data_IF_684271554471
#
_entry.id   IF_684271554471
#
_cell.length_a   1.000
_cell.length_b   1.000
_cell.length_c   1.000
_cell.angle_alpha   90.00
_cell.angle_beta   90.00
_cell.angle_gamma   90.00
#
_symmetry.space_group_name_H-M   'P 1'
#
loop_
_entity.id
_entity.type
_entity.pdbx_description
1 polymer ?
#
# COMPACT_ATOMS: atom_id res chain seq x y z
N UNK A 1 -35.74 12.99 16.52
CA UNK A 1 -34.41 12.11 16.78
C UNK A 1 -33.59 11.03 15.43
N UNK A 2 -35.14 10.84 14.07
CA UNK A 2 -34.06 10.36 13.16
C UNK A 2 -33.50 11.56 12.19
N UNK A 3 -33.15 12.96 12.27
CA UNK A 3 -32.44 13.68 11.56
C UNK A 3 -31.07 13.59 11.86
N UNK A 4 -31.05 13.41 13.32
CA UNK A 4 -29.73 13.62 14.26
C UNK A 4 -28.92 12.19 14.15
N UNK A 5 -29.65 11.17 13.74
CA UNK A 5 -29.14 9.83 13.43
C UNK A 5 -28.53 9.45 11.64
N UNK A 6 -29.56 10.37 10.90
CA UNK A 6 -29.30 9.94 9.32
C UNK A 6 -27.94 11.28 9.32
N UNK A 7 -27.61 12.26 10.18
CA UNK A 7 -26.48 12.94 10.17
C UNK A 7 -25.09 12.01 10.11
N UNK A 8 -25.35 11.15 11.72
CA UNK A 8 -24.24 10.61 12.15
C UNK A 8 -23.67 9.43 11.11
N UNK A 9 -24.87 9.02 10.41
CA UNK A 9 -24.54 7.77 9.20
C UNK A 9 -23.75 8.59 8.17
N UNK A 10 -24.09 9.58 7.58
CA UNK A 10 -23.65 10.07 6.66
C UNK A 10 -21.89 10.75 6.96
N UNK A 11 -21.86 11.23 7.92
CA UNK A 11 -20.27 12.13 8.49
C UNK A 11 -19.40 10.26 8.50
N UNK A 12 -20.13 9.60 9.10
CA UNK A 12 -19.43 7.96 9.09
C UNK A 12 -19.12 7.18 8.16
N UNK A 13 -19.97 7.49 7.23
CA UNK A 13 -19.54 6.93 5.82
C UNK A 13 -18.44 8.14 5.54
N UNK A 14 -18.47 8.65 4.88
CA UNK A 14 -17.67 10.03 4.83
C UNK A 14 -16.43 9.55 5.65
N UNK A 15 -15.94 9.29 6.34
CA UNK A 15 -14.78 9.33 7.50
C UNK A 15 -14.11 7.75 7.20
N UNK A 16 -15.25 7.04 6.75
CA UNK A 16 -14.40 5.62 6.21
C UNK A 16 -14.04 5.82 5.02
N UNK A 17 -14.46 6.61 3.86
CA UNK A 17 -14.25 6.89 2.47
C UNK A 17 -12.84 7.86 2.49
N UNK A 18 -12.87 8.53 3.45
CA UNK A 18 -11.44 9.49 3.50
C UNK A 18 -10.68 8.50 3.64
N UNK A 19 -10.42 7.88 5.15
CA UNK A 19 -9.45 6.67 5.50
C UNK A 19 -8.79 5.93 4.44
N UNK A 20 -10.16 5.39 3.76
CA UNK A 20 -9.65 4.27 2.24
C UNK A 20 -8.96 5.14 1.24
N UNK A 21 -9.24 6.37 1.19
CA UNK A 21 -8.62 7.06 0.14
C UNK A 21 -7.11 7.98 0.36
N UNK A 22 -6.79 7.67 2.05
CA UNK A 22 -5.58 8.26 2.28
C UNK A 22 -4.75 6.93 2.39
N UNK A 23 -5.23 6.04 2.80
CA UNK A 23 -4.18 4.46 2.47
C UNK A 23 -3.76 4.52 1.51
N UNK A 24 -4.93 4.73 0.17
CA UNK A 24 -4.46 4.58 -1.08
C UNK A 24 -3.19 5.55 -1.63
N UNK A 25 -3.65 6.61 -1.36
CA UNK A 25 -2.97 7.81 -1.70
C UNK A 25 -1.35 7.00 -1.21
N UNK A 26 -1.44 6.94 0.17
CA UNK A 26 0.27 6.62 1.14
C UNK A 26 0.41 5.46 0.20
N UNK A 27 -0.14 4.40 -0.30
CA UNK A 27 0.50 3.64 -1.14
C UNK A 27 1.00 4.02 -2.09
N UNK A 28 0.32 4.58 -2.95
CA UNK A 28 1.03 5.24 -4.20
C UNK A 28 2.39 5.89 -4.45
N UNK A 29 2.23 6.79 -2.75
CA UNK A 29 3.18 7.53 -2.72
C UNK A 29 4.97 6.69 -2.49
N UNK A 30 4.16 5.57 -1.87
CA UNK A 30 5.30 4.61 -1.40
C UNK A 30 6.13 4.01 -2.38
N UNK A 31 4.87 3.30 -3.26
CA UNK A 31 5.21 2.80 -4.90
C UNK A 31 6.04 3.64 -5.54
N UNK A 32 5.55 4.76 -5.97
CA UNK A 32 6.19 5.73 -6.52
C UNK A 32 7.85 6.11 -6.18
N UNK A 33 8.02 6.39 -5.22
CA UNK A 33 9.45 6.30 -4.53
C UNK A 33 9.95 4.90 -4.63
N UNK A 34 9.82 3.86 -4.72
CA UNK A 34 10.13 2.42 -5.24
C UNK A 34 10.60 2.68 -6.35
N UNK A 35 9.68 2.77 -7.07
CA UNK A 35 10.30 3.03 -8.48
C UNK A 35 11.22 3.86 -8.49
N UNK A 36 11.22 5.24 -8.40
CA UNK A 36 12.43 6.49 -8.16
C UNK A 36 13.26 5.84 -8.00
N UNK A 37 13.22 4.70 -7.15
CA UNK A 37 15.15 4.37 -6.17
C UNK A 37 15.39 3.29 -6.88
N UNK A 38 14.80 2.47 -7.58
CA UNK A 38 15.03 1.30 -8.45
C UNK A 38 15.40 1.48 -9.73
N UNK A 39 14.61 2.73 -10.32
CA UNK A 39 15.34 3.27 -11.63
C UNK A 39 16.70 4.24 -11.36
N UNK A 40 16.45 4.72 -10.27
CA UNK A 40 17.89 5.66 -10.37
C UNK A 40 19.17 4.99 -9.82
N UNK A 41 18.66 3.38 -8.92
CA UNK A 41 20.13 2.68 -8.47
C UNK A 41 20.39 1.89 -9.86
N UNK A 42 19.23 1.68 -10.64
CA UNK A 42 19.56 0.93 -11.93
C UNK A 42 20.67 1.65 -13.01
N UNK A 43 20.00 2.95 -13.06
CA UNK A 43 20.47 3.47 -13.94
C UNK A 43 21.97 3.86 -13.59
N UNK A 44 22.07 4.40 -12.18
CA UNK A 44 23.71 5.00 -11.41
C UNK A 44 24.57 3.52 -11.94
N UNK A 45 24.00 2.25 -11.94
CA UNK A 45 24.86 0.86 -11.98
C UNK A 45 25.19 1.31 -13.42
N UNK A 46 23.94 1.19 -14.50
CA UNK A 46 24.32 0.99 -15.92
C UNK A 46 25.23 2.07 -16.01
N UNK A 47 25.09 3.61 -15.93
CA UNK A 47 26.22 4.76 -16.52
C UNK A 47 27.60 4.29 -15.99
N UNK A 48 27.86 3.54 -14.71
CA UNK A 48 29.04 3.38 -13.87
C UNK A 48 29.95 2.35 -14.72
N UNK A 49 28.96 0.91 -15.53
CA UNK A 49 29.36 -0.25 -16.07
C UNK A 49 29.81 0.06 -17.18
N UNK A 50 29.58 1.12 -17.95
CA UNK A 50 29.56 1.69 -19.76
C UNK A 50 30.90 2.91 -19.45
N UNK A 51 31.09 3.16 -18.49
CA UNK A 51 32.05 4.59 -18.19
C UNK A 51 33.15 3.50 -18.22
N UNK A 52 33.02 2.78 -17.34
CA UNK A 52 34.19 1.58 -17.16
C UNK A 52 34.47 0.64 -17.78
N UNK A 53 34.34 0.64 -18.88
CA UNK A 53 34.71 -0.37 -20.16
C UNK A 53 34.03 -1.87 -20.13
N UNK A 54 32.61 -1.91 -19.19
CA UNK A 54 32.26 -3.21 -19.07
C UNK A 54 31.24 -3.61 -20.30
N UNK A 55 30.87 -4.44 -20.33
CA UNK A 55 29.98 -5.01 -21.16
C UNK A 55 28.43 -4.54 -20.52
N UNK A 56 27.62 -3.88 -21.53
CA UNK A 56 26.37 -3.81 -21.22
C UNK A 56 25.26 -4.94 -20.95
N UNK A 57 25.53 -6.15 -21.12
CA UNK A 57 24.59 -7.71 -21.55
C UNK A 57 25.20 -7.87 -19.80
N UNK A 58 26.08 -7.73 -19.55
CA UNK A 58 26.91 -8.25 -18.08
C UNK A 58 25.84 -7.75 -17.04
N UNK A 59 25.84 -6.32 -16.82
CA UNK A 59 25.46 -5.61 -15.43
C UNK A 59 24.20 -5.14 -16.21
N UNK A 60 23.09 -5.82 -16.94
CA UNK A 60 21.64 -5.60 -16.87
C UNK A 60 21.26 -6.80 -16.72
N UNK A 61 21.97 -8.10 -16.92
CA UNK A 61 21.64 -9.33 -15.93
C UNK A 61 22.24 -9.43 -15.07
N UNK A 62 23.01 -8.94 -14.16
CA UNK A 62 23.84 -9.07 -12.61
C UNK A 62 22.26 -9.07 -12.05
N UNK A 63 22.02 -10.56 -11.07
CA UNK A 63 21.46 -10.64 -10.70
C UNK A 63 20.92 -9.75 -9.21
N UNK A 64 22.23 -9.51 -8.92
CA UNK A 64 22.10 -8.74 -7.59
C UNK A 64 20.99 -7.22 -8.04
N UNK A 65 20.97 -6.57 -9.11
CA UNK A 65 20.14 -5.55 -9.37
C UNK A 65 18.65 -5.85 -9.27
N UNK A 66 18.14 -7.30 -10.13
CA UNK A 66 16.53 -8.15 -9.33
C UNK A 66 16.88 -8.51 -8.34
N UNK A 67 17.96 -8.79 -7.43
CA UNK A 67 17.66 -9.17 -6.16
C UNK A 67 17.09 -7.93 -5.49
N UNK A 68 17.31 -6.56 -5.52
CA UNK A 68 17.89 -5.70 -4.74
C UNK A 68 15.92 -4.86 -5.00
N UNK A 69 15.54 -5.14 -6.44
CA UNK A 69 14.12 -5.05 -6.59
C UNK A 69 13.29 -5.61 -5.89
N UNK A 70 13.62 -6.99 -6.40
CA UNK A 70 12.59 -8.02 -5.21
C UNK A 70 12.30 -8.46 -3.93
N UNK A 71 13.50 -7.82 -3.51
CA UNK A 71 13.73 -7.64 -2.06
C UNK A 71 12.94 -7.03 -1.43
N UNK A 72 12.99 -5.30 -2.06
CA UNK A 72 11.73 -4.51 -1.66
C UNK A 72 10.63 -4.53 -2.09
N UNK A 73 10.37 -5.18 -3.37
CA UNK A 73 9.27 -5.42 -4.19
C UNK A 73 8.29 -6.58 -3.20
N UNK A 74 8.80 -7.23 -2.59
CA UNK A 74 8.47 -7.96 -1.08
C UNK A 74 7.01 -6.88 -0.44
N UNK A 75 8.09 -6.01 -0.06
CA UNK A 75 7.57 -5.03 0.87
C UNK A 75 6.67 -4.41 0.60
N UNK A 76 6.86 -3.75 -0.70
CA UNK A 76 5.26 -3.36 -1.62
C UNK A 76 4.31 -4.04 -1.79
N UNK A 77 4.56 -5.55 -2.11
CA UNK A 77 3.32 -6.40 -2.11
C UNK A 77 3.11 -6.45 -0.62
N UNK A 78 3.43 -6.59 0.58
CA UNK A 78 2.38 -6.55 1.71
C UNK A 78 1.96 -5.31 2.00
N UNK A 79 2.22 -4.24 1.27
CA UNK A 79 1.81 -3.07 1.73
C UNK A 79 0.31 -3.02 1.23
N UNK A 80 0.54 -3.18 -0.54
CA UNK A 80 -0.74 -3.41 -1.26
C UNK A 80 -1.88 -4.68 -0.48
N UNK A 81 -1.17 -5.67 -0.04
CA UNK A 81 -2.17 -6.64 0.45
C UNK A 81 -2.82 -5.59 1.78
N UNK A 82 -2.38 -5.16 2.66
CA UNK A 82 -2.95 -4.60 3.39
C UNK A 82 -3.84 -3.61 3.29
N UNK A 83 -3.79 -2.04 2.40
CA UNK A 83 -4.06 -1.16 1.64
C UNK A 83 -5.32 -2.33 0.49
N UNK A 84 -4.93 -2.47 0.38
CA UNK A 84 -6.09 -3.31 -0.68
C UNK A 84 -6.74 -4.87 -0.55
N UNK A 85 -6.10 -5.83 0.51
CA UNK A 85 -6.44 -7.28 0.07
C UNK A 85 -7.80 -7.17 1.39
N UNK A 86 -7.82 -5.78 1.90
CA UNK A 86 -9.52 -6.21 2.95
C UNK A 86 -10.53 -6.58 1.37
N UNK A 87 -10.58 -5.27 0.58
CA UNK A 87 -11.60 -4.98 -0.06
C UNK A 87 -11.64 -6.64 -1.13
N UNK A 88 -10.37 -6.96 -1.71
CA UNK A 88 -10.13 -8.14 -2.60
C UNK A 88 -10.04 -9.48 -2.31
N UNK A 89 -9.94 -9.78 -1.04
CA UNK A 89 -9.42 -11.26 -0.25
C UNK A 89 -10.85 -11.17 0.38
N UNK A 90 -11.61 -10.25 1.06
CA UNK A 90 -12.41 -10.58 2.40
C UNK A 90 -13.65 -10.28 2.17
N UNK A 91 -14.08 -9.13 0.94
CA UNK A 91 -15.08 -8.78 0.84
C UNK A 91 -16.10 -8.18 1.35
N UNK A 92 -17.23 -7.57 1.57
CA UNK A 92 -17.87 -6.39 2.10
C UNK A 92 -18.30 -7.33 3.21
N UNK A 93 -18.75 -8.67 3.51
CA UNK A 93 -19.19 -9.28 4.72
C UNK A 93 -18.18 -9.37 5.83
N UNK A 94 -16.99 -9.45 5.48
CA UNK A 94 -15.71 -9.46 6.84
C UNK A 94 -15.57 -7.77 7.05
N UNK A 95 -15.94 -6.74 6.58
CA UNK A 95 -15.48 -5.37 6.83
C UNK A 95 -16.72 -5.14 7.60
N UNK A 96 -18.08 -5.64 7.22
CA UNK A 96 -18.98 -5.41 8.45
C UNK A 96 -19.45 -6.16 9.50
N UNK A 97 -18.76 -7.42 9.59
CA UNK A 97 -18.54 -8.08 10.79
C UNK A 97 -17.30 -7.48 11.67
N UNK A 98 -16.11 -6.78 11.02
CA UNK A 98 -15.41 -5.68 11.87
C UNK A 98 -15.71 -5.08 12.34
N UNK A 99 -16.43 -4.02 11.50
CA UNK A 99 -17.70 -2.99 12.29
C UNK A 99 -18.30 -3.51 13.59
N UNK A 100 -18.74 -4.03 13.36
CA UNK A 100 -19.92 -5.09 14.64
C UNK A 100 -18.94 -5.26 15.63
N UNK A 101 -17.79 -5.96 15.39
CA UNK A 101 -16.96 -6.00 16.81
C UNK A 101 -16.62 -4.65 17.36
N UNK A 102 -16.06 -3.95 16.59
CA UNK A 102 -15.54 -2.60 17.36
C UNK A 102 -16.78 -1.56 17.68
N UNK A 103 -17.99 -1.50 17.07
CA UNK A 103 -19.20 -1.34 17.69
C UNK A 103 -19.47 -1.59 18.89
N UNK A 104 -19.69 -3.07 19.04
CA UNK A 104 -19.75 -4.26 20.30
C UNK A 104 -18.61 -3.52 21.60
N UNK A 105 -17.31 -3.59 21.15
CA UNK A 105 -16.14 -3.19 21.63
C UNK A 105 -16.01 -1.77 22.91
N UNK A 106 -16.68 -1.13 21.74
CA UNK A 106 -16.96 0.47 22.15
C UNK A 106 -17.87 0.32 23.28
N UNK A 107 -19.46 -0.40 22.72
CA UNK A 107 -20.08 -0.32 23.94
C UNK A 107 -20.25 -1.35 25.47
N UNK A 108 -18.71 -2.00 25.01
CA UNK A 108 -18.26 -2.48 26.08
C UNK A 108 -17.38 -1.79 26.98
N UNK A 109 -16.77 -0.75 26.69
CA UNK A 109 -15.76 -0.14 27.21
C UNK A 109 -16.45 1.45 28.03
N UNK A 110 -17.63 1.70 27.52
CA UNK A 110 -18.18 3.19 27.84
C UNK A 110 -19.54 2.46 28.84
N UNK A 111 -19.26 0.87 29.26
CA UNK A 111 -20.44 0.10 30.59
C UNK A 111 -19.40 -0.38 32.08
#
# INVERSE_FOLDING_TARGET
MGIVMEDYSKEERYIRAKKKVEKIKGFYWHFAIYLIVCLFVSTSKIIRNIIGGGDFFESFWEFETFAIWVFWGIGIFFHAMGVFGSNIFFGKDWEQRKMNEFMDEDKQQWQ
#
